data_IF_773923820454
#
_entry.id   IF_773923820454
#
_cell.length_a   1.000
_cell.length_b   1.000
_cell.length_c   1.000
_cell.angle_alpha   90.00
_cell.angle_beta   90.00
_cell.angle_gamma   90.00
#
_symmetry.space_group_name_H-M   'P 1'
#
loop_
_entity.id
_entity.type
_entity.pdbx_description
1 polymer ?
#
# COMPACT_ATOMS: atom_id res chain seq x y z
N UNK A 1 -53.64 33.32 -47.53
CA UNK A 1 -52.25 32.65 -47.50
C UNK A 1 -51.79 32.70 -46.64
N UNK A 2 -52.41 32.23 -45.41
CA UNK A 2 -51.92 32.57 -43.36
C UNK A 2 -51.21 30.71 -42.65
N UNK A 3 -51.67 29.86 -43.46
CA UNK A 3 -51.99 28.17 -42.76
C UNK A 3 -50.58 27.92 -42.57
N UNK A 4 -50.27 27.92 -43.74
CA UNK A 4 -48.97 27.10 -44.27
C UNK A 4 -47.41 27.74 -43.34
N UNK A 5 -47.22 29.17 -43.05
CA UNK A 5 -46.39 29.76 -42.39
C UNK A 5 -45.95 29.07 -40.81
N UNK A 6 -47.33 28.40 -40.53
CA UNK A 6 -47.16 28.41 -38.86
C UNK A 6 -47.02 27.11 -38.53
N UNK A 7 -47.34 26.01 -39.58
CA UNK A 7 -46.65 24.67 -39.49
C UNK A 7 -44.92 24.59 -39.69
N UNK A 8 -44.27 25.48 -40.69
CA UNK A 8 -43.04 25.63 -40.53
C UNK A 8 -42.67 25.44 -39.25
N UNK A 9 -43.04 26.64 -38.71
CA UNK A 9 -42.65 27.49 -37.43
C UNK A 9 -42.70 25.99 -36.15
N UNK A 10 -43.78 25.35 -36.07
CA UNK A 10 -43.96 24.61 -35.13
C UNK A 10 -43.06 23.67 -35.40
N UNK A 11 -42.75 22.73 -36.42
CA UNK A 11 -42.41 21.83 -37.29
C UNK A 11 -40.33 22.28 -36.20
N UNK A 12 -40.19 23.13 -36.50
CA UNK A 12 -38.67 24.00 -36.18
C UNK A 12 -38.63 23.94 -34.64
N UNK A 13 -39.77 24.13 -33.81
CA UNK A 13 -39.49 24.24 -32.64
C UNK A 13 -39.78 23.15 -31.97
N UNK A 14 -40.42 21.88 -32.96
CA UNK A 14 -40.25 20.66 -32.13
C UNK A 14 -38.90 20.21 -32.25
N UNK A 15 -37.91 20.42 -33.63
CA UNK A 15 -36.97 20.12 -33.71
C UNK A 15 -35.94 20.44 -33.05
N UNK A 16 -35.92 21.89 -32.61
CA UNK A 16 -35.01 21.99 -31.46
C UNK A 16 -35.21 22.02 -29.73
N UNK A 17 -36.16 21.49 -29.82
CA UNK A 17 -36.83 21.00 -28.76
C UNK A 17 -36.02 19.33 -28.20
N UNK A 18 -36.59 18.53 -29.62
CA UNK A 18 -35.88 17.15 -29.61
C UNK A 18 -34.26 17.12 -29.63
N UNK A 19 -33.80 18.29 -30.27
CA UNK A 19 -31.88 18.49 -30.04
C UNK A 19 -31.99 18.73 -28.60
N UNK A 20 -32.35 19.58 -28.05
CA UNK A 20 -32.52 20.30 -26.56
C UNK A 20 -32.49 18.44 -25.65
N UNK A 21 -33.55 18.17 -25.88
CA UNK A 21 -33.39 16.76 -25.03
C UNK A 21 -32.52 16.41 -24.98
N UNK A 22 -31.87 15.72 -26.67
CA UNK A 22 -31.29 14.57 -26.77
C UNK A 22 -29.86 15.19 -26.57
N UNK A 23 -29.30 16.33 -26.54
CA UNK A 23 -28.27 17.47 -25.90
C UNK A 23 -27.98 16.97 -24.45
N UNK A 24 -29.15 17.45 -23.49
CA UNK A 24 -29.10 17.13 -21.85
C UNK A 24 -29.25 15.63 -21.93
N UNK A 25 -29.77 14.65 -21.76
CA UNK A 25 -29.44 12.56 -22.60
C UNK A 25 -28.14 12.71 -22.74
N UNK A 26 -27.25 13.33 -23.58
CA UNK A 26 -26.11 13.04 -23.66
C UNK A 26 -25.33 13.73 -22.79
N UNK A 27 -25.28 14.93 -22.25
CA UNK A 27 -24.66 15.59 -21.19
C UNK A 27 -24.73 14.42 -19.74
N UNK A 28 -26.09 14.14 -19.83
CA UNK A 28 -26.18 13.07 -18.59
C UNK A 28 -25.58 12.36 -18.46
N UNK A 29 -25.52 11.30 -19.90
CA UNK A 29 -24.49 10.07 -19.75
C UNK A 29 -22.92 10.73 -19.60
N UNK A 30 -22.88 11.54 -20.23
CA UNK A 30 -21.45 12.23 -19.78
C UNK A 30 -20.80 12.32 -18.27
N UNK A 31 -22.02 13.09 -17.55
CA UNK A 31 -21.46 13.42 -16.41
C UNK A 31 -21.80 11.80 -15.09
N UNK A 32 -22.40 10.65 -15.67
CA UNK A 32 -23.17 9.60 -15.36
C UNK A 32 -21.51 9.10 -15.64
N UNK A 33 -20.96 8.81 -16.62
CA UNK A 33 -19.49 8.13 -17.09
C UNK A 33 -18.88 9.00 -16.25
N UNK A 34 -18.21 9.98 -16.18
CA UNK A 34 -17.24 10.89 -15.58
C UNK A 34 -17.38 10.61 -14.06
N UNK A 35 -18.18 10.65 -12.88
CA UNK A 35 -18.83 10.01 -11.73
C UNK A 35 -17.88 8.46 -11.19
N UNK A 36 -18.50 7.57 -12.48
CA UNK A 36 -18.22 6.33 -12.27
C UNK A 36 -16.72 6.33 -13.12
N UNK A 37 -15.51 7.06 -13.47
CA UNK A 37 -14.52 7.08 -14.02
C UNK A 37 -13.83 7.73 -12.69
N UNK A 38 -14.35 8.91 -11.89
CA UNK A 38 -13.57 9.20 -10.67
C UNK A 38 -13.59 8.10 -9.63
N UNK A 39 -14.69 7.98 -9.05
CA UNK A 39 -15.15 6.57 -8.59
C UNK A 39 -14.14 5.35 -8.68
N UNK A 40 -13.91 4.82 -10.26
CA UNK A 40 -13.22 3.46 -10.24
C UNK A 40 -11.65 4.09 -10.09
N UNK A 41 -11.53 4.98 -10.45
CA UNK A 41 -10.16 5.55 -10.48
C UNK A 41 -9.54 5.76 -8.87
N UNK A 42 -10.45 6.24 -7.83
CA UNK A 42 -10.10 6.58 -6.92
C UNK A 42 -10.14 5.10 -5.66
N UNK A 43 -10.79 4.21 -5.70
CA UNK A 43 -10.89 2.81 -5.54
C UNK A 43 -9.64 2.38 -5.14
N UNK A 44 -8.86 2.35 -6.35
CA UNK A 44 -7.28 1.68 -6.38
C UNK A 44 -7.59 0.43 -6.66
N UNK A 45 -6.71 -0.89 -6.73
CA UNK A 45 -6.46 -1.93 -6.53
C UNK A 45 -7.21 -2.77 -4.87
N UNK A 46 -7.78 -3.75 -5.13
CA UNK A 46 -7.95 -4.64 -3.62
C UNK A 46 -6.85 -4.58 -2.91
N UNK A 47 -6.97 -4.39 -1.79
CA UNK A 47 -5.78 -4.64 -0.93
C UNK A 47 -5.58 -6.01 -0.74
N UNK A 48 -3.74 -6.09 -0.89
CA UNK A 48 -3.47 -7.88 -0.61
C UNK A 48 -3.17 -7.75 0.65
N UNK A 49 -3.44 -9.42 1.13
CA UNK A 49 -2.93 -9.97 2.35
C UNK A 49 -2.27 -9.30 3.08
N UNK A 50 -0.92 -9.00 2.94
CA UNK A 50 0.39 -8.07 3.62
C UNK A 50 -0.39 -6.96 4.09
N UNK A 51 -1.13 -6.35 3.43
CA UNK A 51 -1.82 -4.84 3.79
C UNK A 51 -2.67 -4.32 5.01
N UNK A 52 -3.50 -5.91 5.54
CA UNK A 52 -4.29 -5.98 6.20
C UNK A 52 -3.63 -7.09 7.27
N UNK A 53 -2.67 -7.98 7.10
CA UNK A 53 -2.33 -8.89 8.72
C UNK A 53 -1.70 -7.79 9.42
N UNK A 54 -1.74 -8.12 10.45
CA UNK A 54 -0.92 -7.67 11.98
C UNK A 54 -0.21 -8.53 12.40
N UNK A 55 0.69 -8.28 12.96
CA UNK A 55 1.93 -8.85 13.67
C UNK A 55 1.17 -8.67 15.62
N UNK A 56 1.38 -9.32 16.37
CA UNK A 56 1.35 -9.86 17.48
C UNK A 56 2.43 -9.00 18.24
N UNK A 57 2.14 -7.80 17.89
CA UNK A 57 3.29 -6.84 18.56
C UNK A 57 3.61 -6.33 20.50
N UNK A 58 4.51 -6.51 21.40
CA UNK A 58 4.88 -6.12 22.59
C UNK A 58 3.82 -4.52 22.76
N UNK A 59 3.00 -4.34 23.46
CA UNK A 59 2.44 -2.98 23.77
C UNK A 59 3.50 -2.69 24.62
N UNK A 60 3.53 -1.21 25.05
CA UNK A 60 4.61 -0.26 25.58
C UNK A 60 4.48 -0.93 26.81
N UNK A 61 4.08 -1.48 27.78
CA UNK A 61 3.96 -2.03 29.17
C UNK A 61 4.75 -3.12 28.91
N UNK A 62 4.24 -4.59 28.08
CA UNK A 62 5.81 -5.16 28.01
C UNK A 62 6.91 -4.76 27.70
N UNK A 63 7.34 -3.72 26.67
CA UNK A 63 8.39 -3.16 26.34
C UNK A 63 9.30 -2.89 27.25
N UNK A 64 8.44 -2.17 27.89
CA UNK A 64 8.94 -1.70 29.50
C UNK A 64 9.94 -2.89 30.30
N UNK A 65 9.05 -3.76 30.19
CA UNK A 65 9.78 -4.69 31.48
C UNK A 65 10.18 -6.07 30.77
N UNK A 66 10.78 -5.84 29.14
CA UNK A 66 10.98 -6.72 28.04
C UNK A 66 12.64 -6.77 28.49
N UNK A 67 13.41 -7.78 28.33
CA UNK A 67 14.92 -7.59 27.81
C UNK A 67 14.96 -7.85 26.07
N UNK A 68 15.98 -7.31 25.47
CA UNK A 68 16.53 -7.28 24.26
C UNK A 68 16.05 -8.65 23.75
N UNK A 69 16.60 -9.85 24.12
CA UNK A 69 15.97 -11.46 24.11
C UNK A 69 15.09 -11.46 24.13
N UNK A 70 14.23 -10.96 25.09
CA UNK A 70 12.58 -11.78 25.32
C UNK A 70 11.97 -10.56 23.69
N UNK A 71 12.75 -9.50 23.39
CA UNK A 71 12.10 -8.57 22.23
C UNK A 71 12.48 -9.82 20.94
N UNK A 72 13.87 -9.67 20.73
CA UNK A 72 14.24 -10.35 19.61
C UNK A 72 13.58 -11.94 19.82
N UNK A 73 13.29 -12.32 20.61
CA UNK A 73 12.48 -13.86 20.76
C UNK A 73 10.85 -13.65 20.22
N UNK A 74 10.49 -12.66 20.48
CA UNK A 74 9.08 -11.86 19.92
C UNK A 74 8.65 -11.97 18.37
N UNK A 75 10.11 -10.87 17.71
CA UNK A 75 10.13 -10.45 16.16
C UNK A 75 10.53 -11.87 15.85
N UNK A 76 11.22 -13.17 16.04
CA UNK A 76 10.92 -13.87 15.46
C UNK A 76 9.81 -14.93 15.88
N UNK A 77 8.51 -14.75 16.70
CA UNK A 77 7.50 -15.32 16.64
C UNK A 77 6.72 -14.70 15.58
N UNK A 78 7.15 -13.26 15.71
CA UNK A 78 5.73 -12.49 14.22
C UNK A 78 6.72 -12.77 13.13
N UNK A 79 7.33 -12.86 12.86
CA UNK A 79 8.01 -12.95 11.46
C UNK A 79 7.72 -14.56 10.88
N UNK A 80 7.79 -15.45 11.60
CA UNK A 80 7.38 -17.02 11.21
C UNK A 80 5.74 -16.67 10.93
N UNK A 81 5.08 -16.22 11.80
CA UNK A 81 3.20 -16.07 11.33
C UNK A 81 2.81 -15.15 10.32
N UNK A 82 4.02 -14.15 10.09
CA UNK A 82 4.14 -13.46 9.06
C UNK A 82 4.54 -14.50 7.95
N UNK A 83 5.33 -15.34 7.89
CA UNK A 83 5.52 -16.50 6.38
C UNK A 83 4.67 -17.36 6.51
N UNK A 84 3.84 -18.08 7.51
CA UNK A 84 2.36 -18.73 7.44
C UNK A 84 1.51 -18.42 7.16
N UNK A 85 1.40 -16.87 7.29
CA UNK A 85 0.23 -16.11 6.62
C UNK A 85 0.22 -15.51 5.77
N UNK A 86 1.26 -15.22 5.41
CA UNK A 86 1.87 -14.33 4.07
C UNK A 86 2.54 -14.83 2.86
N UNK A 87 3.44 -15.77 3.50
CA UNK A 87 4.76 -15.78 2.33
C UNK A 87 4.28 -17.25 2.07
N UNK A 88 3.89 -18.04 2.75
CA UNK A 88 3.32 -19.47 2.10
C UNK A 88 2.20 -19.59 1.39
N UNK A 89 1.38 -18.47 1.80
CA UNK A 89 0.01 -19.27 0.85
C UNK A 89 -0.44 -17.61 -0.13
N UNK A 90 0.37 -17.81 -0.90
CA UNK A 90 0.61 -16.65 -1.91
C UNK A 90 -0.26 -17.22 -2.81
N UNK A 91 -0.84 -16.50 -3.75
CA UNK A 91 -1.44 -16.78 -5.12
C UNK A 91 -0.44 -16.62 -6.17
N UNK A 92 -0.94 -17.77 -7.27
CA UNK A 92 0.47 -17.74 -8.29
C UNK A 92 0.49 -16.07 -8.98
N UNK A 93 -0.81 -15.17 -9.04
CA UNK A 93 -0.58 -13.47 -9.65
C UNK A 93 0.32 -13.12 -8.91
N UNK A 94 0.56 -13.59 -7.42
CA UNK A 94 1.09 -12.54 -6.10
C UNK A 94 2.69 -13.25 -6.36
N UNK A 95 3.02 -14.21 -7.11
CA UNK A 95 4.42 -14.66 -6.94
C UNK A 95 5.16 -14.19 -8.08
N UNK A 96 5.38 -12.76 -7.82
CA UNK A 96 6.43 -11.51 -9.46
C UNK A 96 7.62 -11.60 -8.63
N UNK A 97 8.39 -11.51 -9.30
CA UNK A 97 10.20 -11.35 -9.26
C UNK A 97 10.47 -10.08 -8.10
N UNK A 98 9.43 -8.96 -7.83
CA UNK A 98 9.44 -7.98 -6.96
C UNK A 98 8.88 -7.79 -5.67
N UNK A 99 8.34 -8.92 -5.50
CA UNK A 99 7.34 -8.96 -4.03
C UNK A 99 7.87 -9.53 -3.16
N UNK A 100 8.23 -8.99 -2.16
CA UNK A 100 9.29 -8.72 -1.00
C UNK A 100 8.66 -10.21 0.07
N UNK A 101 7.52 -10.70 -0.18
CA UNK A 101 6.77 -11.74 0.57
C UNK A 101 7.49 -13.11 -0.54
N UNK A 102 7.13 -13.01 -1.17
CA UNK A 102 7.31 -14.26 -2.02
C UNK A 102 9.55 -14.75 -2.41
N UNK A 103 9.48 -16.16 -1.80
CA UNK A 103 10.44 -16.43 -1.24
C UNK A 103 11.54 -16.69 -2.48
N UNK A 104 10.98 -16.59 -3.56
CA UNK A 104 11.95 -16.66 -5.00
C UNK A 104 11.98 -15.43 -5.85
N UNK A 105 11.35 -14.56 -5.27
CA UNK A 105 11.71 -13.30 -5.94
C UNK A 105 13.04 -12.47 -5.63
N UNK A 106 13.45 -11.86 -6.36
CA UNK A 106 14.95 -11.11 -6.14
C UNK A 106 14.81 -9.89 -4.89
N UNK A 107 14.00 -9.30 -4.46
CA UNK A 107 14.53 -8.67 -3.19
C UNK A 107 13.56 -9.49 -1.75
N UNK A 108 13.36 -11.20 -2.17
CA UNK A 108 13.06 -11.67 -0.38
C UNK A 108 13.94 -11.38 0.48
N UNK A 109 13.76 -10.97 1.84
CA UNK A 109 14.83 -10.93 3.04
C UNK A 109 15.85 -11.78 3.00
N UNK A 110 15.01 -12.71 3.00
CA UNK A 110 16.01 -14.21 3.60
C UNK A 110 17.19 -14.20 3.10
N UNK A 111 17.28 -14.00 1.96
CA UNK A 111 18.16 -13.99 0.66
C UNK A 111 19.27 -13.34 1.04
N UNK A 112 19.24 -11.76 1.41
CA UNK A 112 20.47 -11.40 2.20
C UNK A 112 21.11 -11.99 3.49
N UNK A 113 22.02 -11.68 3.37
CA UNK A 113 22.76 -12.07 4.83
C UNK A 113 24.03 -10.54 5.32
N UNK A 114 23.63 -10.02 6.53
CA UNK A 114 22.56 -10.16 7.19
C UNK A 114 21.16 -9.87 6.97
N UNK A 115 20.03 -10.33 7.13
CA UNK A 115 19.17 -9.60 7.12
C UNK A 115 18.24 -8.71 7.52
N UNK A 116 18.72 -7.57 7.09
CA UNK A 116 18.77 -6.01 7.81
C UNK A 116 17.44 -5.71 8.05
N UNK A 117 16.22 -7.03 7.60
CA UNK A 117 15.00 -6.40 8.20
C UNK A 117 14.67 -7.04 9.34
N UNK A 118 15.70 -7.61 10.52
CA UNK A 118 15.84 -8.19 11.88
C UNK A 118 16.28 -7.25 12.36
N UNK A 119 16.24 -6.70 14.22
CA UNK A 119 16.79 -6.85 14.77
C UNK A 119 18.43 -6.81 14.84
N UNK A 120 19.43 -6.23 15.26
CA UNK A 120 20.62 -6.92 14.97
C UNK A 120 21.43 -6.07 16.70
N UNK A 121 22.37 -6.16 16.95
CA UNK A 121 23.63 -6.01 17.66
C UNK A 121 24.87 -5.84 17.21
N UNK A 122 25.28 -4.38 16.95
CA UNK A 122 26.55 -3.94 16.93
C UNK A 122 27.45 -4.14 18.35
N UNK A 123 28.93 -4.69 18.26
CA UNK A 123 30.04 -4.30 19.12
C UNK A 123 30.40 -3.74 18.54
N UNK A 124 30.91 -2.47 20.01
CA UNK A 124 32.02 -1.98 19.15
C UNK A 124 33.59 -2.68 19.27
N UNK A 125 34.23 -2.31 19.28
CA UNK A 125 36.26 -2.65 19.00
C UNK A 125 36.47 -2.17 20.62
N UNK A 126 36.94 -3.28 20.83
CA UNK A 126 37.27 -3.31 22.76
C UNK A 126 35.70 -3.48 23.68
N UNK A 127 36.24 -2.77 24.78
CA UNK A 127 35.41 -3.40 25.57
C UNK A 127 34.27 -2.36 25.89
N UNK A 128 32.78 -2.51 25.61
CA UNK A 128 31.52 -1.71 25.38
C UNK A 128 31.58 -1.09 27.23
N UNK A 129 31.21 0.22 26.99
CA UNK A 129 31.58 1.14 28.03
C UNK A 129 29.56 1.43 28.60
N UNK A 130 28.79 1.32 27.10
CA UNK A 130 27.28 1.46 27.26
C UNK A 130 26.93 1.01 25.85
N UNK A 131 25.66 1.16 25.85
CA UNK A 131 24.34 1.14 24.92
C UNK A 131 23.65 1.83 24.40
N UNK A 132 23.30 1.91 23.14
CA UNK A 132 22.60 2.45 22.54
C UNK A 132 21.27 2.14 21.36
N UNK A 133 20.26 2.31 21.22
CA UNK A 133 19.21 1.61 21.10
C UNK A 133 18.83 2.53 19.61
N UNK A 134 19.18 2.14 18.25
CA UNK A 134 19.12 3.32 17.36
C UNK A 134 17.70 2.54 16.44
N UNK A 135 16.79 3.48 16.61
CA UNK A 135 15.74 3.00 15.60
C UNK A 135 16.16 3.49 13.83
N UNK A 136 15.00 2.55 13.26
CA UNK A 136 15.23 2.97 11.95
C UNK A 136 13.68 3.33 11.40
N UNK A 137 13.23 3.82 10.92
CA UNK A 137 12.05 4.62 10.73
C UNK A 137 11.81 3.88 9.19
N UNK A 138 10.31 3.64 9.18
CA UNK A 138 9.51 2.96 7.96
C UNK A 138 10.18 3.90 6.64
N UNK A 139 11.17 2.60 5.83
CA UNK A 139 11.46 2.87 4.38
C UNK A 139 11.52 3.96 3.25
N UNK A 140 11.49 5.18 4.09
CA UNK A 140 12.20 6.02 3.12
C UNK A 140 12.89 7.22 3.51
N UNK A 141 13.61 6.71 4.77
CA UNK A 141 14.47 7.16 5.72
C UNK A 141 15.66 7.49 4.79
N UNK A 142 16.66 8.42 3.96
CA UNK A 142 17.73 8.25 2.98
C UNK A 142 18.98 8.46 4.15
N UNK A 143 18.92 7.86 5.23
CA UNK A 143 19.96 7.61 6.31
C UNK A 143 19.89 6.29 6.89
N UNK A 144 20.86 5.13 6.91
CA UNK A 144 21.65 4.21 6.92
C UNK A 144 21.79 4.66 8.79
N UNK A 145 20.87 3.96 9.68
CA UNK A 145 21.45 4.42 11.11
C UNK A 145 22.54 3.21 11.34
N UNK A 146 22.96 2.45 10.80
CA UNK A 146 23.97 1.39 10.66
C UNK A 146 25.37 2.01 10.16
N UNK A 147 25.24 3.11 9.49
CA UNK A 147 26.68 3.28 9.48
C UNK A 147 26.98 4.69 10.34
N UNK A 148 25.74 5.11 11.02
CA UNK A 148 26.04 5.81 12.30
C UNK A 148 26.66 5.39 13.21
N UNK A 149 26.17 4.05 13.89
CA UNK A 149 26.68 2.89 14.47
C UNK A 149 27.92 2.74 14.65
N UNK A 150 28.65 2.38 13.31
CA UNK A 150 29.65 2.10 13.01
C UNK A 150 31.12 2.93 13.17
N UNK A 151 30.39 4.62 12.71
CA UNK A 151 31.14 5.54 12.94
C UNK A 151 31.70 5.84 14.65
N UNK A 152 30.25 5.75 15.28
CA UNK A 152 30.18 6.97 16.79
C UNK A 152 30.27 4.94 17.63
#
# INVERSE_FOLDING_TARGET
>A
MMRFTRLLNKSGLRLVSVAKKAIIGLLVVVIVFFIGRIYESQRGPALHRWHTWTANEMSASEIDRATFAEYQTREAAIFRDMKSSITDTLSDDEKTAINRFYAQSLVYPDKFHPDWNRSFILLPQGKPRGAAVLLHGLTDSPYSVHYLAQRY
#
